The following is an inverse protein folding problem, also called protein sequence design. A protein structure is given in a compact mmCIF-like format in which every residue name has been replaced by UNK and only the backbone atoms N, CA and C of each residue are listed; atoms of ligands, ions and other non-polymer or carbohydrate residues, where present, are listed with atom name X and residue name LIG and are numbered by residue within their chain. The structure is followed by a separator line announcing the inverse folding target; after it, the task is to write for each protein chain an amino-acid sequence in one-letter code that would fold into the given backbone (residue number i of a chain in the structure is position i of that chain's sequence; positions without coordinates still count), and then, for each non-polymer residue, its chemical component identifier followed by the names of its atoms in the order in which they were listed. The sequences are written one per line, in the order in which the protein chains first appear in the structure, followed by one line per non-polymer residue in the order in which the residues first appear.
data_IF_066574796181
#
_entry.id   IF_066574796181
#
_cell.length_a   1.000
_cell.length_b   1.000
_cell.length_c   1.000
_cell.angle_alpha   90.00
_cell.angle_beta   90.00
_cell.angle_gamma   90.00
#
_symmetry.space_group_name_H-M   'P 1'
#
loop_
_entity.id
_entity.type
_entity.pdbx_description
1 polymer ?
#
# COMPACT_ATOMS: atom_id res chain seq x y z
N UNK A 1 6.88 16.41 -2.39
CA UNK A 1 7.09 15.21 -1.35
C UNK A 1 6.22 14.41 -1.24
N UNK A 2 5.74 12.99 -1.35
CA UNK A 2 4.60 12.50 -1.17
C UNK A 2 4.44 12.50 -0.09
N UNK A 3 4.22 13.54 1.25
CA UNK A 3 3.54 12.87 2.58
C UNK A 3 2.90 11.84 3.05
N UNK A 4 3.33 10.60 2.50
CA UNK A 4 2.98 9.18 2.80
C UNK A 4 3.93 8.44 3.61
N UNK A 5 3.59 7.54 4.71
CA UNK A 5 4.43 6.59 5.17
C UNK A 5 4.28 5.57 4.40
N UNK A 6 5.09 4.96 4.14
CA UNK A 6 5.06 3.65 3.29
C UNK A 6 5.64 2.61 4.56
N UNK A 7 4.76 1.43 4.63
CA UNK A 7 5.20 0.15 5.12
C UNK A 7 5.72 -1.29 4.48
N UNK A 8 6.58 -1.72 4.73
CA UNK A 8 7.37 -2.44 3.47
C UNK A 8 7.05 -3.72 4.37
N UNK A 9 7.58 -4.98 3.64
CA UNK A 9 7.81 -6.36 4.08
C UNK A 9 8.55 -7.24 3.22
N UNK A 10 9.91 -7.61 3.58
CA UNK A 10 10.90 -7.97 2.82
C UNK A 10 11.32 -7.28 1.37
N UNK A 11 11.18 -5.93 1.73
CA UNK A 11 11.78 -5.29 0.46
C UNK A 11 10.16 -4.96 -0.16
N UNK A 12 8.94 -5.46 -0.24
CA UNK A 12 8.35 -5.44 -0.52
C UNK A 12 7.09 -4.35 -0.35
N UNK A 13 6.00 -3.48 -0.62
CA UNK A 13 5.53 -2.66 -0.50
C UNK A 13 4.06 -3.51 0.29
N UNK A 14 3.45 -3.36 1.90
CA UNK A 14 2.45 -3.44 2.20
C UNK A 14 1.39 -2.95 2.27
N UNK A 15 1.44 -1.57 2.95
CA UNK A 15 0.26 -0.43 3.05
C UNK A 15 0.99 0.81 3.04
N UNK A 16 0.29 1.85 2.15
CA UNK A 16 0.88 3.06 2.71
C UNK A 16 0.28 4.30 3.46
N UNK A 17 -0.06 4.76 4.21
CA UNK A 17 -0.93 5.89 5.08
C UNK A 17 -0.26 7.01 4.70
N UNK A 18 -1.67 7.72 4.27
CA UNK A 18 -1.48 9.63 3.92
C UNK A 18 -2.72 9.89 4.39
N UNK A 19 -2.95 11.24 4.15
CA UNK A 19 -3.92 12.40 4.74
C UNK A 19 -5.34 11.81 3.87
N UNK A 20 -5.05 11.17 2.80
CA UNK A 20 -6.44 10.82 1.98
C UNK A 20 -6.58 9.33 2.38
N UNK A 21 -6.33 8.50 3.38
CA UNK A 21 -6.58 7.39 3.75
C UNK A 21 -5.35 5.92 3.59
N UNK A 22 -5.95 5.33 3.59
CA UNK A 22 -4.94 3.93 3.45
C UNK A 22 -5.05 3.28 1.90
N UNK A 23 -3.72 2.73 1.29
CA UNK A 23 -3.37 2.09 0.52
C UNK A 23 -3.27 0.83 0.89
N UNK A 24 -3.56 -0.17 0.50
CA UNK A 24 -3.20 -1.75 0.62
C UNK A 24 -2.85 -2.24 -0.74
N UNK A 25 -1.86 -3.10 -0.49
CA UNK A 25 -1.27 -4.40 -1.57
C UNK A 25 -1.65 -5.82 -1.44
N UNK A 26 -2.91 -5.94 -1.57
CA UNK A 26 -3.76 -7.46 -1.32
C UNK A 26 -3.68 -8.21 -1.94
N UNK A 27 -2.89 -7.73 -3.39
CA UNK A 27 -3.02 -9.01 -4.71
C UNK A 27 -4.35 -8.96 -5.19
N UNK A 28 -4.15 -9.63 -6.78
CA UNK A 28 -5.39 -9.86 -7.84
C UNK A 28 -6.45 -10.78 -6.87
N UNK A 29 -5.78 -11.67 -6.06
CA UNK A 29 -7.07 -12.74 -6.11
C UNK A 29 -8.12 -12.12 -4.71
N UNK A 30 -7.20 -11.60 -3.86
CA UNK A 30 -8.56 -10.97 -2.74
C UNK A 30 -8.94 -9.50 -3.41
N UNK A 31 -8.50 -9.06 -4.73
CA UNK A 31 -8.84 -7.44 -5.22
C UNK A 31 -10.30 -7.67 -4.97
N UNK A 32 -11.07 -8.61 -5.62
CA UNK A 32 -12.86 -8.41 -5.66
C UNK A 32 -13.23 -8.53 -4.47
N UNK A 33 -12.49 -9.36 -3.67
CA UNK A 33 -13.01 -9.12 -2.06
C UNK A 33 -12.98 -7.96 -1.08
N UNK A 34 -11.87 -7.47 -1.52
CA UNK A 34 -11.47 -5.94 -0.95
C UNK A 34 -12.49 -4.98 -1.64
N UNK A 35 -12.78 -4.93 -3.06
CA UNK A 35 -13.66 -4.00 -3.23
C UNK A 35 -15.22 -4.09 -2.78
N UNK A 36 -15.70 -5.25 -2.90
CA UNK A 36 -16.77 -5.30 -1.53
C UNK A 36 -16.74 -5.05 -0.68
N UNK A 37 -16.05 -4.38 0.25
CA UNK A 37 -15.73 -3.54 1.28
C UNK A 37 -15.97 -1.92 1.23
N UNK A 38 -16.83 -1.37 2.34
CA UNK A 38 -17.34 0.22 2.31
C UNK A 38 -15.93 0.91 1.82
N UNK A 39 -15.88 2.14 1.51
CA UNK A 39 -14.75 3.26 1.12
C UNK A 39 -13.49 2.79 0.42
N UNK A 40 -13.95 1.06 -0.03
CA UNK A 40 -12.14 0.60 -0.46
C UNK A 40 -12.78 0.75 -2.30
N UNK A 41 -11.72 1.47 -3.16
CA UNK A 41 -11.92 1.44 -4.37
C UNK A 41 -10.28 1.28 -5.26
N UNK A 42 -10.24 0.88 -6.43
CA UNK A 42 -9.14 0.62 -6.91
C UNK A 42 -8.08 1.62 -7.00
N UNK A 43 -7.05 1.48 -6.66
CA UNK A 43 -6.06 2.46 -6.78
C UNK A 43 -5.37 2.78 -8.39
N UNK A 44 -6.10 3.72 -8.78
CA UNK A 44 -5.58 4.56 -10.14
C UNK A 44 -4.70 5.28 -10.02
N UNK A 45 -3.25 5.06 -10.34
CA UNK A 45 -2.49 6.34 -10.11
C UNK A 45 -2.22 6.83 -11.51
N UNK A 46 -2.57 7.76 -12.14
CA UNK A 46 -2.52 8.72 -13.46
C UNK A 46 -3.25 7.76 -14.47
N UNK A 47 -4.38 7.19 -14.01
CA UNK A 47 -5.74 6.26 -15.33
C UNK A 47 -4.63 4.58 -15.80
N UNK A 48 -3.65 4.63 -14.89
CA UNK A 48 -3.44 3.25 -15.24
C UNK A 48 -3.83 2.03 -13.58
N UNK A 49 -4.88 1.41 -14.07
CA UNK A 49 -5.35 0.24 -12.62
C UNK A 49 -4.39 -0.35 -12.47
N UNK A 50 -3.69 -0.07 -11.05
CA UNK A 50 -2.33 -1.17 -10.77
C UNK A 50 -3.86 -2.64 -9.77
N UNK A 51 -3.27 -3.60 -10.50
CA UNK A 51 -4.10 -4.54 -9.83
C UNK A 51 -3.13 -5.16 -8.87
N UNK A 52 -4.33 -5.45 -7.60
CA UNK A 52 -4.52 -5.87 -6.13
C UNK A 52 -3.38 -4.84 -5.31
N UNK A 53 -3.56 -3.62 -5.70
CA UNK A 53 -3.64 -2.07 -5.10
C UNK A 53 -4.58 -1.57 -4.97
N UNK A 54 -5.40 -1.61 -3.16
CA UNK A 54 -6.45 -0.71 -3.07
C UNK A 54 -6.53 0.16 -1.99
N UNK A 55 -7.35 1.39 -2.60
CA UNK A 55 -7.38 2.63 -1.86
C UNK A 55 -8.59 2.90 -0.90
N UNK A 56 -8.26 2.52 0.28
CA UNK A 56 -9.28 2.95 1.35
C UNK A 56 -9.20 4.09 1.76
N UNK A 57 -10.37 5.11 1.59
CA UNK A 57 -11.07 6.34 2.59
C UNK A 57 -10.91 6.27 3.64
N UNK A 58 -10.04 7.74 4.51
CA UNK A 58 -10.09 7.56 6.41
C UNK A 58 -11.28 7.35 6.98
N UNK A 59 -12.36 7.26 6.23
CA UNK A 59 -13.55 6.27 6.74
C UNK A 59 -13.85 5.19 6.95
N UNK A 60 -13.34 4.38 6.09
CA UNK A 60 -13.21 2.65 6.16
C UNK A 60 -11.82 2.21 6.83
N UNK A 61 -11.20 3.03 7.43
CA UNK A 61 -9.89 2.72 8.57
C UNK A 61 -10.33 3.43 10.02
N UNK A 62 -11.60 4.43 10.27
CA UNK A 62 -11.73 4.99 11.73
C UNK A 62 -11.23 3.53 12.73
N UNK A 63 -11.50 2.59 12.95
CA UNK A 63 -11.59 1.72 13.92
C UNK A 63 -10.00 0.42 13.53
N UNK A 64 -9.24 0.19 14.92
CA UNK A 64 -8.47 -0.36 14.58
C UNK A 64 -8.89 -1.83 14.19
N UNK A 65 -10.03 -2.08 14.56
CA UNK A 65 -10.43 -3.54 14.02
C UNK A 65 -10.20 -3.46 11.99
N UNK A 66 -11.01 -2.36 11.66
CA UNK A 66 -11.00 -1.96 10.30
C UNK A 66 -9.65 -2.07 9.52
N UNK A 67 -8.72 -1.06 10.42
CA UNK A 67 -7.37 -0.94 9.79
C UNK A 67 -6.81 -2.30 9.90
N UNK A 68 -6.82 -3.16 11.14
CA UNK A 68 -6.42 -4.61 10.78
C UNK A 68 -6.53 -5.52 9.81
N UNK A 69 -7.93 -5.21 9.49
CA UNK A 69 -8.19 -6.44 8.46
C UNK A 69 -7.83 -5.97 7.15
N UNK A 70 -7.62 -4.42 6.95
CA UNK A 70 -6.97 -4.28 5.70
C UNK A 70 -5.38 -4.58 5.63
N UNK A 71 -4.66 -4.31 6.65
CA UNK A 71 -2.79 -4.81 7.05
C UNK A 71 -3.20 -6.28 6.90
N UNK A 72 -4.50 -7.39 7.61
CA UNK A 72 -4.39 -8.41 7.07
C UNK A 72 -4.24 -9.41 5.88
N UNK A 73 -5.12 -8.59 4.83
CA UNK A 73 -5.21 -9.06 3.57
C UNK A 73 -4.21 -8.27 2.72
N UNK A 74 -3.44 -7.86 3.12
CA UNK A 74 -2.03 -6.90 2.24
C UNK A 74 -0.91 -8.35 2.80
N UNK A 75 -0.91 -8.32 4.53
CA UNK A 75 0.07 -9.26 4.79
C UNK A 75 -0.18 -10.75 4.16
N UNK A 76 -1.16 -11.49 4.08
CA UNK A 76 -1.61 -12.43 3.72
C UNK A 76 -0.93 -12.73 2.12
N UNK A 77 -0.88 -11.66 1.66
CA UNK A 77 -0.39 -11.67 -0.34
C UNK A 77 1.38 -11.50 -0.23
N UNK A 78 1.56 -10.19 0.34
CA UNK A 78 2.90 -9.45 0.57
C UNK A 78 4.14 -10.66 1.05
N UNK A 79 3.60 -11.60 2.31
CA UNK A 79 4.56 -12.14 2.80
C UNK A 79 4.59 -13.57 2.27
N UNK A 80 3.69 -13.59 1.36
CA UNK A 80 4.03 -14.68 -0.13
C UNK A 80 4.82 -14.67 -0.75
N UNK A 81 4.91 -13.55 -0.89
CA UNK A 81 5.80 -12.62 -1.96
C UNK A 81 6.89 -12.95 -1.89
N UNK A 82 8.09 -13.34 -3.04
CA UNK A 82 9.55 -13.66 -2.91
C UNK A 82 10.21 -12.60 -2.76
N UNK A 83 11.20 -11.95 -1.55
CA UNK A 83 12.05 -10.82 -1.10
C UNK A 83 12.68 -10.00 -2.65
N UNK A 84 12.23 -9.17 -2.40
CA UNK A 84 12.76 -8.44 -3.86
C UNK A 84 14.27 -8.38 -3.35
N UNK A 85 15.32 -8.93 -4.73
CA UNK A 85 16.57 -9.23 -4.18
C UNK A 85 17.02 -7.57 -4.42
N UNK A 86 17.44 -7.09 -3.63
CA UNK A 86 17.73 -5.64 -2.97
C UNK A 86 18.73 -5.38 -4.39
N UNK A 87 18.15 -3.89 -5.25
CA UNK A 87 18.80 -3.33 -6.14
C UNK A 87 19.36 -2.26 -5.09
N UNK A 88 20.63 -2.60 -4.85
CA UNK A 88 22.15 -0.97 -4.58
C UNK A 88 20.95 0.22 -5.05
N UNK A 89 21.12 1.15 -3.85
CA UNK A 89 20.11 2.34 -3.89
C UNK A 89 21.85 2.84 -4.67
N UNK A 90 22.00 3.93 -5.37
CA UNK A 90 22.75 4.35 -5.71
C UNK A 90 22.55 5.55 -4.79
N UNK A 91 23.25 6.11 -3.88
CA UNK A 91 23.63 7.24 -2.65
C UNK A 91 23.32 8.82 -3.72
N UNK A 92 22.03 9.26 -3.32
CA UNK A 92 21.73 10.38 -4.13
C UNK A 92 22.12 11.53 -3.00
N UNK A 93 23.06 12.27 -3.38
CA UNK A 93 24.12 12.81 -2.92
C UNK A 93 23.46 14.01 -2.50
N UNK A 94 22.21 14.18 -1.40
CA UNK A 94 22.06 16.08 -1.24
C UNK A 94 22.86 16.75 -1.20
N UNK A 95 22.76 17.19 -1.95
CA UNK A 95 23.55 18.60 -2.34
C UNK A 95 22.93 19.67 -1.80
N UNK A 96 23.81 19.94 -0.75
CA UNK A 96 23.21 21.32 0.57
C UNK A 96 24.06 22.37 -0.13
N UNK A 97 23.06 23.07 -0.83
CA UNK A 97 22.70 24.71 -1.24
C UNK A 97 22.76 25.33 -0.27
N UNK A 98 23.30 26.59 0.10
CA UNK A 98 23.48 27.77 1.56
C UNK A 98 22.36 28.46 1.38
#
# INVERSE_FOLDING_TARGET
MFGSTCFMVNGNMLVCASKRGLMARVGADQETAALKKPHASRCEPAGRPMPGFIRIEPEGIQSDRDLETWVNMARAYVCDLPPKKAKSKPATERTRQR
#
